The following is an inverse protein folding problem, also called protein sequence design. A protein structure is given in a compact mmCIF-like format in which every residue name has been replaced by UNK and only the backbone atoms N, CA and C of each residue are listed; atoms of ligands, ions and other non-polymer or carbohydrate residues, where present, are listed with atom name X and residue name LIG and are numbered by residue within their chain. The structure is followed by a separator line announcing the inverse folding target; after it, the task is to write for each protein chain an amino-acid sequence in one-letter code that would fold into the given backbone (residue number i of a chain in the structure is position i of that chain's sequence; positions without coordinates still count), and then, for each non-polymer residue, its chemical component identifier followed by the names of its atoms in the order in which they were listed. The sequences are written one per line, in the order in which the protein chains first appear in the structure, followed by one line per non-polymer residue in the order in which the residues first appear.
data_IF_297143885546
#
_entry.id   IF_297143885546
#
_cell.length_a   1.000
_cell.length_b   1.000
_cell.length_c   1.000
_cell.angle_alpha   90.00
_cell.angle_beta   90.00
_cell.angle_gamma   90.00
#
_symmetry.space_group_name_H-M   'P 1'
#
loop_
_entity.id
_entity.type
_entity.pdbx_description
1 polymer ?
#
# COMPACT_ATOMS: atom_id res chain seq x y z
N UNK A 1 3.55 2.14 -27.29
CA UNK A 1 2.77 2.63 -26.97
C UNK A 1 1.35 2.49 -26.05
N UNK A 2 0.82 1.19 -26.34
CA UNK A 2 0.16 0.50 -25.77
C UNK A 2 0.65 -0.11 -24.13
N UNK A 3 1.47 -0.39 -24.32
CA UNK A 3 2.77 -1.29 -23.63
C UNK A 3 2.82 -0.45 -22.34
N UNK A 4 3.23 0.81 -22.61
CA UNK A 4 3.64 2.07 -21.71
C UNK A 4 2.47 2.42 -21.11
N UNK A 5 1.72 2.98 -21.48
CA UNK A 5 -0.11 3.26 -21.20
C UNK A 5 -0.68 2.83 -20.14
N UNK A 6 -0.36 1.31 -20.33
CA UNK A 6 -0.64 0.14 -19.30
C UNK A 6 0.24 -0.21 -18.38
N UNK A 7 1.39 0.34 -18.82
CA UNK A 7 2.24 0.28 -17.80
C UNK A 7 1.74 1.08 -16.57
N UNK A 8 1.90 2.58 -16.78
CA UNK A 8 1.68 3.73 -16.12
C UNK A 8 0.22 3.84 -15.73
N UNK A 9 -0.44 2.85 -16.02
CA UNK A 9 -1.66 2.37 -15.56
C UNK A 9 -1.91 1.85 -14.10
N UNK A 10 -1.11 0.88 -14.06
CA UNK A 10 -0.81 -0.13 -12.86
C UNK A 10 0.11 0.65 -12.19
N UNK A 11 1.06 1.16 -12.13
CA UNK A 11 1.60 2.07 -11.15
C UNK A 11 0.87 3.34 -10.33
N UNK A 12 -0.15 3.84 -11.30
CA UNK A 12 -1.31 5.04 -11.01
C UNK A 12 -2.53 4.26 -9.73
N UNK A 13 -2.71 2.84 -10.01
CA UNK A 13 -3.13 1.80 -9.27
C UNK A 13 -2.74 1.57 -8.12
N UNK A 14 -1.53 1.08 -8.09
CA UNK A 14 -0.88 0.98 -7.03
C UNK A 14 -0.77 2.20 -5.99
N UNK A 15 -0.49 3.16 -6.37
CA UNK A 15 -0.67 5.02 -5.84
C UNK A 15 -1.83 5.14 -5.49
N UNK A 16 -2.96 4.70 -6.19
CA UNK A 16 -4.26 4.87 -5.58
C UNK A 16 -4.57 4.11 -4.56
N UNK A 17 -4.13 2.97 -4.84
CA UNK A 17 -4.19 1.67 -3.63
C UNK A 17 -3.28 2.24 -2.10
N UNK A 18 -2.45 2.80 -2.36
CA UNK A 18 -1.71 3.19 -1.23
C UNK A 18 -2.62 4.27 -0.68
N UNK A 19 -2.82 5.09 -1.57
CA UNK A 19 -3.95 6.33 -0.80
C UNK A 19 -4.36 6.05 -0.03
N UNK A 20 -5.88 4.88 -0.61
CA UNK A 20 -6.60 4.30 0.65
C UNK A 20 -6.22 3.61 1.31
N UNK A 21 -5.46 3.00 1.48
CA UNK A 21 -4.53 2.56 2.24
C UNK A 21 -4.02 2.95 3.68
N UNK A 22 -3.23 4.34 2.99
CA UNK A 22 -2.82 5.10 4.68
C UNK A 22 -4.48 5.98 5.34
N UNK A 23 -4.95 6.36 4.10
CA UNK A 23 -6.07 6.92 4.81
C UNK A 23 -7.37 5.76 5.63
N UNK A 24 -7.38 4.46 5.35
CA UNK A 24 -7.54 3.57 6.55
C UNK A 24 -6.54 3.27 7.50
N UNK A 25 -5.35 3.24 7.50
CA UNK A 25 -4.56 3.01 8.85
C UNK A 25 -4.92 4.08 9.77
N UNK A 26 -4.91 5.29 9.08
CA UNK A 26 -5.06 6.42 9.98
C UNK A 26 -6.70 6.79 10.81
N UNK A 27 -7.40 5.80 9.79
CA UNK A 27 -8.96 5.74 10.73
C UNK A 27 -8.88 4.47 11.37
N UNK A 28 -8.08 3.62 11.61
CA UNK A 28 -7.27 2.70 12.72
C UNK A 28 -7.04 3.18 13.88
N UNK A 29 -5.95 3.95 13.69
CA UNK A 29 -5.23 4.79 14.55
C UNK A 29 -5.93 5.79 14.78
N UNK A 30 -6.98 6.28 14.78
CA UNK A 30 -7.36 7.20 15.57
C UNK A 30 -8.68 6.37 16.04
N UNK A 31 -9.38 5.64 15.89
CA UNK A 31 -10.51 4.84 16.52
C UNK A 31 -10.27 3.52 17.39
N UNK A 32 -9.29 3.09 17.58
CA UNK A 32 -8.79 1.81 17.74
C UNK A 32 -9.05 1.96 19.56
N UNK A 33 -9.74 1.12 19.91
CA UNK A 33 -10.29 0.64 21.52
C UNK A 33 -9.66 -0.52 22.07
N UNK A 34 -9.77 -0.39 23.45
CA UNK A 34 -9.68 -2.13 24.39
C UNK A 34 -8.00 -2.12 24.53
N UNK A 35 -7.88 -3.43 25.23
CA UNK A 35 -6.53 -3.50 25.72
C UNK A 35 -5.35 -3.43 25.00
N UNK A 36 -5.38 -3.12 23.69
CA UNK A 36 -4.23 -2.72 23.26
C UNK A 36 -4.07 -1.81 22.50
N UNK A 37 -4.90 -0.71 23.33
CA UNK A 37 -5.06 0.73 22.85
C UNK A 37 -3.56 1.30 22.37
N UNK A 38 -2.62 1.37 23.60
CA UNK A 38 -1.27 1.92 23.19
C UNK A 38 -0.59 1.21 22.26
N UNK A 39 -0.77 0.08 22.18
CA UNK A 39 0.41 -0.97 21.27
C UNK A 39 0.00 -1.13 19.65
N UNK A 40 -1.29 -0.76 19.39
CA UNK A 40 -1.64 -0.92 18.23
C UNK A 40 -1.75 0.77 17.53
N UNK A 41 -1.96 1.53 18.39
CA UNK A 41 -2.39 3.57 17.85
C UNK A 41 -0.46 3.71 17.70
N UNK A 42 0.77 3.46 18.59
CA UNK A 42 1.67 3.66 17.72
C UNK A 42 1.95 2.90 16.66
N UNK A 43 2.06 1.41 16.69
CA UNK A 43 1.94 0.84 15.69
C UNK A 43 0.91 1.50 14.09
N UNK A 44 -0.13 1.61 14.32
CA UNK A 44 -0.76 2.01 13.14
C UNK A 44 -0.05 3.86 12.59
N UNK A 45 0.63 4.26 13.59
CA UNK A 45 1.56 5.58 13.43
C UNK A 45 2.70 5.57 12.77
N UNK A 46 3.77 4.21 12.85
CA UNK A 46 4.50 3.77 12.31
C UNK A 46 3.90 3.65 10.95
N UNK A 47 3.22 2.36 10.89
CA UNK A 47 2.50 2.51 9.31
C UNK A 47 2.43 3.06 8.55
N UNK A 48 1.53 3.94 9.10
CA UNK A 48 0.92 5.24 7.87
C UNK A 48 1.76 6.31 7.57
N UNK A 49 2.78 6.48 8.45
CA UNK A 49 4.13 7.22 8.49
C UNK A 49 5.15 6.50 7.18
N UNK A 50 5.20 5.16 7.05
CA UNK A 50 6.08 4.70 6.07
C UNK A 50 5.48 4.51 4.69
N UNK A 51 3.98 4.47 4.70
CA UNK A 51 3.15 4.42 3.95
C UNK A 51 3.24 5.56 2.97
N UNK A 52 3.03 6.73 3.43
CA UNK A 52 3.23 8.24 3.02
C UNK A 52 4.64 8.29 2.22
N UNK A 53 6.10 8.01 2.89
CA UNK A 53 7.00 7.88 2.00
C UNK A 53 6.82 6.58 0.61
N UNK A 54 6.07 6.17 0.78
CA UNK A 54 5.92 4.82 -0.16
C UNK A 54 4.52 5.41 -1.55
N UNK A 55 4.20 6.46 -1.08
CA UNK A 55 3.51 6.94 -1.64
C UNK A 55 4.12 8.12 -2.37
N UNK A 56 4.98 8.97 -2.13
CA UNK A 56 5.60 9.91 -2.60
C UNK A 56 6.97 8.52 -3.77
N UNK A 57 7.64 8.29 -3.01
CA UNK A 57 8.48 7.34 -4.16
C UNK A 57 7.68 7.00 -5.59
N UNK A 58 6.25 6.27 -5.30
CA UNK A 58 5.71 5.43 -6.36
C UNK A 58 4.88 7.46 -7.30
N UNK A 59 4.60 8.21 -6.91
CA UNK A 59 4.44 9.39 -7.44
C UNK A 59 5.54 9.89 -8.17
N UNK A 60 6.72 10.23 -7.50
CA UNK A 60 8.26 10.51 -7.98
C UNK A 60 8.68 9.52 -9.22
N UNK A 61 8.64 8.25 -8.79
CA UNK A 61 8.20 7.20 -9.98
C UNK A 61 8.13 7.54 -11.10
N UNK A 62 6.48 7.96 -10.89
CA UNK A 62 5.81 8.33 -12.20
C UNK A 62 6.16 9.55 -13.26
N UNK A 63 6.46 10.92 -12.18
CA UNK A 63 7.24 11.67 -12.70
C UNK A 63 8.42 11.12 -14.01
N UNK A 64 8.98 10.70 -13.40
CA UNK A 64 10.48 10.42 -13.55
C UNK A 64 10.13 9.43 -15.28
N UNK A 65 9.10 8.61 -14.84
CA UNK A 65 8.91 7.91 -16.38
C UNK A 65 7.81 9.04 -17.66
N UNK A 66 7.91 10.06 -17.14
CA UNK A 66 7.30 11.21 -17.76
C UNK A 66 5.80 11.40 -17.76
N UNK A 67 5.30 10.77 -16.99
CA UNK A 67 3.74 10.35 -16.69
C UNK A 67 3.37 11.27 -15.39
N UNK A 68 2.03 11.60 -15.36
CA UNK A 68 1.23 12.53 -14.14
C UNK A 68 0.73 11.52 -13.57
N UNK A 69 1.43 11.98 -12.12
CA UNK A 69 0.54 10.80 -11.01
C UNK A 69 -0.91 10.97 -10.76
N UNK A 70 -2.02 10.12 -10.57
CA UNK A 70 -3.10 10.33 -9.74
C UNK A 70 -3.10 11.53 -8.53
N UNK A 71 -3.98 12.44 -8.14
CA UNK A 71 -3.65 13.14 -7.11
C UNK A 71 -5.08 13.75 -6.58
N UNK A 72 -6.08 13.32 -7.30
CA UNK A 72 -7.39 13.46 -6.93
C UNK A 72 -8.07 12.43 -6.40
N UNK A 73 -8.45 12.51 -5.04
CA UNK A 73 -9.46 11.12 -4.26
C UNK A 73 -10.81 11.01 -4.92
N UNK A 74 -10.98 11.12 -5.87
CA UNK A 74 -12.33 10.68 -6.78
C UNK A 74 -11.71 9.92 -7.95
N UNK A 75 -10.07 10.17 -8.23
CA UNK A 75 -9.48 9.00 -9.00
C UNK A 75 -9.01 7.80 -8.21
N UNK A 76 -8.37 8.45 -6.80
CA UNK A 76 -7.77 7.07 -6.19
C UNK A 76 -9.13 6.03 -5.75
N UNK A 77 -10.27 6.56 -5.48
CA UNK A 77 -11.46 5.73 -5.12
C UNK A 77 -11.51 4.87 -6.51
N UNK A 78 -11.36 5.10 -7.04
CA UNK A 78 -12.13 4.73 -8.64
C UNK A 78 -10.42 3.60 -8.96
N UNK A 79 -10.08 3.76 -9.42
CA UNK A 79 -8.23 2.95 -9.06
C UNK A 79 -8.19 2.22 -8.55
N UNK A 80 -8.35 2.20 -7.23
CA UNK A 80 -7.71 1.73 -5.80
C UNK A 80 -8.05 0.00 -6.02
N UNK A 81 -7.56 -1.22 -5.42
CA UNK A 81 -7.90 -2.28 -5.36
C UNK A 81 -8.22 -2.77 -4.09
N UNK A 82 -7.93 -1.35 -2.96
CA UNK A 82 -8.42 -1.37 -1.59
C UNK A 82 -9.55 -0.57 -1.39
N UNK A 83 -10.98 -0.73 -1.11
CA UNK A 83 -12.00 -0.19 -0.62
C UNK A 83 -11.72 0.96 0.67
N UNK A 84 -12.25 2.07 0.99
CA UNK A 84 -12.56 2.48 2.17
C UNK A 84 -13.07 1.95 3.33
N UNK A 85 -12.45 1.77 4.61
CA UNK A 85 -12.84 1.31 5.52
C UNK A 85 -14.12 1.83 6.40
N UNK A 86 -15.26 0.89 6.90
CA UNK A 86 -16.27 1.77 7.94
C UNK A 86 -15.10 1.67 9.61
N UNK A 87 -15.69 2.37 10.09
CA UNK A 87 -14.88 2.68 11.27
C UNK A 87 -14.46 0.89 11.82
N UNK A 88 -13.38 0.86 12.36
CA UNK A 88 -13.02 -0.08 12.75
C UNK A 88 -12.37 -0.04 14.28
N UNK A 89 -12.79 -0.34 15.39
CA UNK A 89 -12.59 0.18 16.58
C UNK A 89 -11.87 -1.03 17.31
N UNK A 90 -11.83 -2.65 16.89
CA UNK A 90 -11.68 -4.07 17.61
C UNK A 90 -9.92 -3.86 16.73
N UNK A 91 -8.77 -4.18 17.66
CA UNK A 91 -7.52 -4.25 17.42
C UNK A 91 -7.38 -5.53 16.50
N UNK A 92 -8.19 -6.63 16.50
CA UNK A 92 -8.01 -7.88 16.28
C UNK A 92 -8.78 -8.10 14.28
N UNK A 93 -9.46 -7.51 14.15
CA UNK A 93 -10.05 -6.26 13.06
C UNK A 93 -9.52 -5.69 12.20
N UNK A 94 -9.01 -4.87 12.97
CA UNK A 94 -7.85 -3.28 12.19
C UNK A 94 -6.60 -4.62 11.86
N UNK A 95 -5.86 -5.16 12.72
CA UNK A 95 -4.95 -6.48 12.01
C UNK A 95 -5.35 -7.26 10.83
N UNK A 96 -6.11 -7.84 10.84
CA UNK A 96 -6.71 -8.48 9.77
C UNK A 96 -7.28 -7.66 8.29
N UNK A 97 -7.49 -6.16 8.60
CA UNK A 97 -7.91 -5.58 7.69
C UNK A 97 -6.27 -5.24 7.17
N UNK A 98 -5.63 -4.94 8.00
CA UNK A 98 -3.82 -4.61 7.20
C UNK A 98 -3.09 -5.83 7.16
N UNK A 99 -3.18 -7.68 7.07
CA UNK A 99 -3.24 -8.46 6.79
C UNK A 99 -3.12 -8.50 5.22
N UNK A 100 -4.22 -8.29 5.45
CA UNK A 100 -5.68 -8.33 3.54
C UNK A 100 -5.26 -7.00 2.81
N UNK A 101 -4.81 -6.19 3.45
CA UNK A 101 -4.60 -5.06 2.99
C UNK A 101 -3.16 -5.19 2.18
N UNK A 102 -2.22 -5.56 2.88
CA UNK A 102 -1.02 -5.81 2.62
C UNK A 102 -0.52 -6.92 1.72
N UNK A 103 -1.98 -7.94 1.56
CA UNK A 103 -1.81 -9.18 0.69
C UNK A 103 -2.49 -8.65 -1.06
N UNK A 104 -2.74 -7.59 -0.76
CA UNK A 104 -3.47 -7.02 -2.08
C UNK A 104 -2.23 -6.14 -2.75
N UNK A 105 -1.54 -5.33 -1.71
CA UNK A 105 -0.56 -4.78 -1.91
C UNK A 105 0.57 -5.31 -2.72
N UNK A 106 1.06 -6.33 -2.26
CA UNK A 106 1.99 -7.14 -2.38
C UNK A 106 2.05 -8.14 -3.84
N UNK A 107 0.58 -8.54 -4.44
CA UNK A 107 0.06 -8.66 -5.12
C UNK A 107 0.20 -8.10 -6.69
N UNK A 108 0.08 -6.45 -6.76
CA UNK A 108 0.18 -5.62 -7.08
C UNK A 108 1.47 -5.66 -7.73
N UNK A 109 2.65 -5.39 -6.75
CA UNK A 109 3.69 -5.18 -6.23
C UNK A 109 4.60 -5.92 -6.97
N UNK A 110 4.35 -7.30 -6.87
CA UNK A 110 4.70 -8.60 -7.89
C UNK A 110 4.46 -8.67 -9.59
N UNK A 111 3.22 -8.07 -9.81
CA UNK A 111 2.68 -7.87 -11.15
C UNK A 111 3.91 -6.85 -12.02
N UNK A 112 4.25 -5.94 -11.05
CA UNK A 112 4.69 -4.55 -11.82
C UNK A 112 6.32 -4.73 -11.52
N UNK A 113 6.84 -5.66 -10.93
CA UNK A 113 8.28 -6.25 -10.49
C UNK A 113 8.54 -7.00 -11.94
N UNK A 114 7.42 -8.11 -12.32
CA UNK A 114 7.48 -8.92 -13.51
C UNK A 114 7.16 -7.94 -14.50
N UNK A 115 6.48 -6.98 -14.72
CA UNK A 115 6.22 -5.84 -15.82
C UNK A 115 7.78 -5.29 -15.81
N UNK A 116 8.58 -4.64 -14.76
CA UNK A 116 9.47 -3.74 -15.02
C UNK A 116 10.48 -4.39 -15.69
N UNK A 117 10.96 -5.62 -14.97
CA UNK A 117 11.81 -6.66 -15.59
C UNK A 117 12.03 -7.09 -16.78
N UNK A 118 10.55 -7.05 -17.38
CA UNK A 118 10.18 -7.69 -19.27
C UNK A 118 10.65 -5.78 -19.56
N UNK A 119 10.23 -5.02 -18.91
CA UNK A 119 10.55 -3.28 -19.87
C UNK A 119 12.08 -2.91 -19.85
N UNK A 120 13.08 -3.83 -19.11
CA UNK A 120 14.30 -2.99 -18.47
C UNK A 120 14.16 -1.85 -18.00
N UNK A 121 13.04 -1.94 -16.69
CA UNK A 121 13.32 -0.13 -16.11
C UNK A 121 13.51 -0.91 -14.87
N UNK A 122 14.73 -1.06 -14.38
CA UNK A 122 15.62 -1.39 -13.47
C UNK A 122 15.26 -0.61 -11.83
N UNK A 123 14.47 0.59 -12.32
CA UNK A 123 14.12 1.81 -11.16
C UNK A 123 13.15 1.45 -10.38
N UNK A 124 11.94 1.03 -11.13
CA UNK A 124 11.03 0.69 -10.94
C UNK A 124 11.23 -1.13 -10.20
N UNK A 125 11.96 -1.76 -10.71
CA UNK A 125 12.13 -3.05 -10.32
C UNK A 125 12.85 -3.11 -9.15
N UNK A 126 13.84 -1.93 -8.58
CA UNK A 126 14.10 -1.87 -7.62
C UNK A 126 13.57 -1.62 -6.53
N UNK A 127 12.59 -0.49 -6.90
CA UNK A 127 11.45 0.15 -5.96
C UNK A 127 10.35 -1.44 -5.32
N UNK A 128 10.20 -1.89 -6.47
CA UNK A 128 9.02 -3.18 -5.63
C UNK A 128 9.69 -4.40 -5.63
N UNK A 129 11.05 -4.29 -5.79
CA UNK A 129 11.87 -5.46 -5.21
C UNK A 129 12.14 -5.21 -3.34
N UNK A 130 12.05 -4.03 -3.20
CA UNK A 130 12.46 -3.47 -1.77
C UNK A 130 11.15 -3.48 -0.55
N UNK A 131 10.04 -2.80 -1.27
CA UNK A 131 8.45 -2.95 -1.13
C UNK A 131 8.15 -4.56 -0.71
N UNK A 132 8.01 -5.63 -1.55
CA UNK A 132 8.08 -6.45 -1.24
C UNK A 132 8.92 -7.78 -0.36
N UNK A 133 10.09 -7.27 0.02
CA UNK A 133 10.47 -7.78 1.14
C UNK A 133 10.37 -6.64 2.06
N UNK A 134 10.03 -5.80 2.18
CA UNK A 134 9.49 -5.40 3.58
C UNK A 134 8.42 -5.45 3.99
N UNK A 135 7.48 -5.91 2.77
CA UNK A 135 5.33 -6.67 3.32
C UNK A 135 6.14 -7.89 3.43
N UNK A 136 6.89 -8.99 3.61
CA UNK A 136 7.11 -10.13 3.47
C UNK A 136 7.10 -10.37 5.19
N UNK A 137 8.33 -9.64 5.46
CA UNK A 137 8.71 -9.32 7.18
C UNK A 137 7.44 -8.97 7.83
N UNK A 138 6.98 -7.66 7.13
CA UNK A 138 5.41 -6.94 7.73
C UNK A 138 4.66 -8.45 7.94
N UNK A 139 4.13 -8.75 6.97
CA UNK A 139 3.03 -9.87 7.12
C UNK A 139 3.53 -11.25 8.20
N UNK A 140 4.46 -11.86 8.22
CA UNK A 140 5.26 -12.39 9.03
C UNK A 140 5.02 -11.76 10.44
N UNK A 141 5.16 -10.75 10.81
CA UNK A 141 4.53 -9.96 12.23
C UNK A 141 3.34 -10.02 12.48
N UNK A 142 2.54 -9.93 11.39
CA UNK A 142 1.05 -9.62 11.65
C UNK A 142 0.29 -10.85 11.76
N UNK A 143 0.53 -12.04 11.21
CA UNK A 143 0.60 -13.21 11.03
C UNK A 143 0.44 -14.16 12.82
N UNK A 144 2.19 -13.72 13.16
CA UNK A 144 2.11 -13.92 14.11
C UNK A 144 1.42 -13.64 15.75
N UNK A 145 1.28 -12.33 15.53
CA UNK A 145 0.33 -11.10 16.23
C UNK A 145 -1.32 -11.61 15.77
N UNK A 146 -1.86 -12.28 14.82
CA UNK A 146 -2.92 -12.93 14.87
C UNK A 146 -3.05 -13.96 15.32
N UNK A 147 -2.21 -14.78 15.72
CA UNK A 147 -1.98 -16.30 15.94
C UNK A 147 -2.33 -17.41 14.54
N UNK A 148 -2.00 -17.01 13.57
CA UNK A 148 -2.25 -17.92 12.29
C UNK A 148 -1.01 -18.28 11.96
#
# INVERSE_FOLDING_TARGET
METQTAYITQLNRLLATYQIHYQNIRALHWNIKGSHFFELHLKYEELYTRTLVIIDDLAERILTLGSAPLHRFADYLRESSIAENETISDGKEGMRYLLHAQQTLLQLERELLSLSDKLGDEGTNSLMSDLLREKEKTNWMFNAWLNN
#
